data_IF_185164473699
#
_entry.id   IF_185164473699
#
_cell.length_a   1.000
_cell.length_b   1.000
_cell.length_c   1.000
_cell.angle_alpha   90.00
_cell.angle_beta   90.00
_cell.angle_gamma   90.00
#
_symmetry.space_group_name_H-M   'P 1'
#
loop_
_entity.id
_entity.type
_entity.pdbx_description
1 polymer ?
#
# COMPACT_ATOMS: atom_id res chain seq x y z
N UNK A 1 13.44 19.35 -4.71
CA UNK A 1 13.40 18.64 -4.35
C UNK A 1 12.41 18.69 -3.12
N UNK A 2 11.31 17.89 -2.52
CA UNK A 2 10.60 18.16 -1.75
C UNK A 2 11.36 17.67 -0.61
N UNK A 3 11.04 18.30 0.66
CA UNK A 3 11.99 18.03 2.19
C UNK A 3 11.14 17.19 2.96
N UNK A 4 12.04 15.70 3.67
CA UNK A 4 11.16 15.22 4.11
C UNK A 4 9.61 15.22 5.10
N UNK A 5 9.99 16.99 5.99
CA UNK A 5 8.52 17.39 6.53
C UNK A 5 7.56 17.17 5.83
N UNK A 6 7.79 17.63 4.42
CA UNK A 6 6.56 17.77 3.62
C UNK A 6 5.34 16.38 3.62
N UNK A 7 4.36 16.93 3.62
CA UNK A 7 3.29 16.01 3.32
C UNK A 7 3.21 15.24 2.31
N UNK A 8 3.77 15.92 1.05
CA UNK A 8 3.98 14.81 0.05
C UNK A 8 5.32 14.23 -0.70
N UNK A 9 6.27 14.70 0.26
CA UNK A 9 7.58 13.80 0.20
C UNK A 9 7.57 12.43 -0.35
N UNK A 10 8.36 12.17 -1.33
CA UNK A 10 8.53 10.54 -1.57
C UNK A 10 9.73 10.48 -2.45
N UNK A 11 10.21 9.43 -2.41
CA UNK A 11 11.80 9.24 -2.96
C UNK A 11 11.57 7.48 -3.30
N UNK A 12 12.45 7.24 -3.90
CA UNK A 12 12.79 6.31 -4.83
C UNK A 12 14.00 5.47 -4.82
N UNK A 13 14.28 4.37 -5.43
CA UNK A 13 15.54 3.98 -5.14
C UNK A 13 15.98 2.64 -6.38
N UNK A 14 17.35 2.86 -6.40
CA UNK A 14 17.43 1.91 -7.63
C UNK A 14 18.46 1.28 -6.93
N UNK A 15 18.94 0.87 -6.16
CA UNK A 15 20.30 0.14 -5.20
C UNK A 15 19.13 -0.16 -3.22
N UNK A 16 19.53 -2.01 -3.45
CA UNK A 16 19.02 -2.38 -2.26
C UNK A 16 19.52 -1.34 -1.13
N UNK A 17 20.93 -0.82 -1.00
CA UNK A 17 21.27 -0.34 -0.25
C UNK A 17 21.53 1.41 0.31
N UNK A 18 20.92 1.71 -1.06
CA UNK A 18 20.60 2.94 -0.78
C UNK A 18 19.32 2.77 0.05
N UNK A 19 18.40 2.38 -0.34
CA UNK A 19 16.84 1.93 0.63
C UNK A 19 17.24 1.39 2.21
N UNK A 20 18.20 0.40 2.50
CA UNK A 20 18.45 0.12 3.29
C UNK A 20 18.65 0.89 4.53
N UNK A 21 19.59 1.72 3.93
CA UNK A 21 20.38 3.12 4.60
C UNK A 21 19.32 4.00 4.76
N UNK A 22 18.82 4.63 3.73
CA UNK A 22 17.43 5.60 4.16
C UNK A 22 16.16 4.96 5.15
N UNK A 23 15.97 3.53 5.19
CA UNK A 23 14.76 3.25 6.21
C UNK A 23 16.19 3.00 7.97
N UNK A 24 16.67 2.60 7.67
CA UNK A 24 18.17 2.65 8.97
C UNK A 24 17.93 4.03 9.69
N UNK A 25 18.34 4.95 8.84
CA UNK A 25 18.29 6.77 9.03
C UNK A 25 17.04 7.05 9.25
N UNK A 26 15.99 6.81 9.01
CA UNK A 26 14.57 7.00 9.19
C UNK A 26 13.68 6.41 10.82
N UNK A 27 14.75 5.15 10.92
CA UNK A 27 14.15 3.96 12.44
C UNK A 27 14.92 5.22 13.47
N UNK A 28 16.45 5.70 13.32
CA UNK A 28 16.80 6.32 14.34
C UNK A 28 16.48 7.69 14.04
N UNK A 29 15.99 8.19 13.56
CA UNK A 29 14.99 9.61 13.58
C UNK A 29 13.81 9.33 13.58
N UNK A 30 12.91 8.21 14.38
CA UNK A 30 11.90 8.12 14.42
C UNK A 30 11.20 8.03 15.97
N UNK A 31 10.37 8.52 16.66
CA UNK A 31 10.24 8.49 17.56
C UNK A 31 8.85 8.21 18.30
N UNK A 32 8.56 6.75 18.81
CA UNK A 32 7.38 6.34 19.54
C UNK A 32 6.95 6.31 20.79
N UNK A 33 6.13 7.64 20.99
CA UNK A 33 5.50 7.58 22.23
C UNK A 33 4.20 7.04 22.74
N UNK A 34 4.05 6.48 24.03
CA UNK A 34 3.05 5.84 24.79
C UNK A 34 2.55 7.28 25.46
N UNK A 35 1.01 6.99 24.88
CA UNK A 35 0.09 8.29 26.30
C UNK A 35 -0.89 8.46 26.26
N UNK A 36 -1.59 8.34 27.35
CA UNK A 36 -3.35 8.58 27.10
C UNK A 36 -3.74 9.51 26.71
N UNK A 37 -4.99 8.86 26.07
CA UNK A 37 -5.47 9.90 24.76
C UNK A 37 -6.41 10.73 25.95
N UNK A 38 -6.26 10.41 27.00
CA UNK A 38 -6.97 11.93 27.75
C UNK A 38 -6.31 13.16 28.03
N UNK A 39 -4.88 13.36 27.56
CA UNK A 39 -3.39 13.77 27.58
C UNK A 39 -3.23 14.55 26.48
N UNK A 40 -4.00 13.86 25.65
CA UNK A 40 -3.48 14.58 23.99
C UNK A 40 -4.63 15.87 23.90
N UNK A 41 -3.27 16.97 23.21
CA UNK A 41 -4.68 18.12 23.01
C UNK A 41 -4.17 18.54 21.74
N UNK A 42 -5.44 19.06 20.71
CA UNK A 42 -4.94 19.28 19.35
C UNK A 42 -5.55 20.74 19.89
N UNK A 43 -4.73 21.19 18.99
CA UNK A 43 -4.64 22.53 17.98
C UNK A 43 -5.32 23.06 16.42
N UNK A 44 -5.72 24.22 16.17
CA UNK A 44 -6.03 24.54 15.21
C UNK A 44 -4.48 25.11 15.02
N UNK A 45 -3.83 24.67 13.22
CA UNK A 45 -2.13 25.18 13.02
C UNK A 45 -3.00 25.62 11.30
N UNK A 46 -3.83 26.32 10.95
CA UNK A 46 -4.21 27.41 9.74
C UNK A 46 -3.22 28.16 9.82
N UNK A 47 -3.14 29.15 8.70
CA UNK A 47 -2.61 30.42 8.71
C UNK A 47 -3.54 32.04 9.51
N UNK A 48 -4.39 31.65 10.36
CA UNK A 48 -5.00 32.53 10.96
C UNK A 48 -4.96 31.78 12.71
N UNK A 49 -4.55 30.78 12.93
CA UNK A 49 -3.91 30.08 13.82
C UNK A 49 -2.39 31.18 14.82
N UNK A 50 -2.68 31.53 15.98
CA UNK A 50 -1.56 31.70 17.10
C UNK A 50 0.21 31.19 16.36
N UNK A 51 -0.65 29.86 16.63
CA UNK A 51 0.73 28.94 16.33
C UNK A 51 1.55 29.08 15.23
N UNK A 52 0.80 29.67 13.74
CA UNK A 52 1.37 29.58 12.81
C UNK A 52 2.42 31.44 13.12
N UNK A 53 2.22 31.79 13.68
CA UNK A 53 2.60 32.98 13.75
C UNK A 53 3.75 33.06 14.83
N UNK A 54 3.41 32.17 16.18
CA UNK A 54 4.04 32.34 17.57
C UNK A 54 5.14 30.49 17.29
N UNK A 55 6.34 30.30 16.89
CA UNK A 55 6.68 28.75 16.59
C UNK A 55 7.57 28.64 18.23
N UNK A 56 7.53 29.28 18.94
CA UNK A 56 8.43 29.10 20.27
C UNK A 56 7.83 28.12 21.08
N UNK A 57 6.28 28.11 20.77
CA UNK A 57 5.43 26.68 21.64
C UNK A 57 5.63 25.41 20.89
N UNK A 58 6.66 24.96 19.43
CA UNK A 58 6.90 23.68 18.79
C UNK A 58 8.23 23.43 19.68
N UNK A 59 8.21 21.90 19.58
CA UNK A 59 9.41 21.19 19.95
C UNK A 59 10.58 21.93 19.20
N UNK A 60 11.94 21.83 19.41
CA UNK A 60 12.89 22.53 18.70
C UNK A 60 13.16 21.36 17.35
N UNK A 61 13.31 20.49 17.32
CA UNK A 61 13.00 20.11 16.00
C UNK A 61 12.03 19.94 14.79
N UNK A 62 11.08 21.22 15.36
CA UNK A 62 10.01 21.15 14.44
C UNK A 62 10.53 22.81 13.45
N UNK A 63 10.92 22.60 12.32
CA UNK A 63 11.01 23.75 11.82
C UNK A 63 9.95 24.51 11.13
N UNK A 64 10.35 25.46 9.96
CA UNK A 64 9.12 26.70 9.73
C UNK A 64 8.06 26.21 8.56
N UNK A 65 9.16 24.77 8.12
CA UNK A 65 8.68 24.72 6.81
C UNK A 65 7.98 23.95 7.51
N UNK A 66 8.18 22.58 8.04
CA UNK A 66 7.36 21.77 8.35
C UNK A 66 5.85 22.01 9.05
N UNK A 67 6.04 23.21 9.43
CA UNK A 67 4.41 24.29 9.91
C UNK A 67 3.72 24.82 9.05
N UNK A 68 4.68 25.42 8.09
CA UNK A 68 3.97 25.91 6.81
C UNK A 68 3.32 25.09 5.99
N UNK A 69 4.08 23.68 5.73
CA UNK A 69 3.14 22.59 5.21
C UNK A 69 2.27 22.30 5.67
N UNK A 70 2.23 22.32 6.81
CA UNK A 70 1.38 21.38 7.55
C UNK A 70 -0.14 22.27 7.37
N UNK A 71 0.18 23.67 7.33
CA UNK A 71 -1.01 24.67 7.87
C UNK A 71 -1.84 24.82 6.50
N UNK A 72 -1.10 24.20 5.22
CA UNK A 72 -1.39 24.11 3.64
C UNK A 72 -1.93 22.78 3.47
N UNK A 73 -2.09 22.02 4.36
CA UNK A 73 -2.59 20.93 4.30
C UNK A 73 -3.73 20.62 5.48
N UNK A 74 -3.37 19.63 6.67
CA UNK A 74 -4.47 19.46 7.37
C UNK A 74 -4.74 20.41 8.68
N UNK A 75 -4.03 21.30 8.67
CA UNK A 75 -4.02 22.50 9.59
C UNK A 75 -3.96 22.56 11.18
N UNK A 76 -3.70 21.33 11.51
CA UNK A 76 -3.76 20.57 12.94
C UNK A 76 -2.03 20.53 13.46
N UNK A 77 -2.15 20.83 15.19
CA UNK A 77 -0.86 20.41 15.49
C UNK A 77 -1.43 19.35 16.86
N UNK A 78 -0.20 19.13 17.55
CA UNK A 78 -0.89 18.01 18.51
C UNK A 78 0.02 18.58 19.83
N UNK A 79 -0.29 19.11 20.83
CA UNK A 79 0.82 18.82 21.91
C UNK A 79 1.14 17.77 22.71
N UNK A 80 2.51 16.89 22.31
CA UNK A 80 3.09 16.05 23.47
C UNK A 80 3.71 16.72 24.24
N UNK A 81 3.90 16.19 26.13
CA UNK A 81 4.65 16.77 26.89
C UNK A 81 5.18 18.30 26.91
N UNK A 82 4.19 19.30 26.69
CA UNK A 82 4.09 20.47 27.00
C UNK A 82 4.78 21.17 25.14
N UNK A 83 5.27 20.81 24.51
CA UNK A 83 5.83 20.83 23.07
C UNK A 83 4.58 20.45 21.85
N UNK A 84 4.50 21.45 21.08
CA UNK A 84 3.38 20.88 19.84
C UNK A 84 4.61 20.56 18.68
N UNK A 85 3.72 19.84 18.24
CA UNK A 85 4.01 19.38 16.85
C UNK A 85 3.13 19.18 15.60
N UNK A 86 2.97 19.58 14.63
CA UNK A 86 2.68 19.32 13.23
C UNK A 86 2.19 18.31 13.05
N UNK A 87 0.82 18.22 12.90
CA UNK A 87 -0.07 16.53 12.30
C UNK A 87 0.21 16.48 11.03
N UNK A 88 0.63 15.43 10.74
CA UNK A 88 0.45 14.96 9.03
C UNK A 88 -0.59 14.18 8.28
N UNK A 89 -1.18 14.38 7.27
CA UNK A 89 -2.21 14.08 6.74
C UNK A 89 -2.09 12.68 7.30
N UNK A 90 -1.22 11.45 6.80
CA UNK A 90 -1.39 10.27 7.42
C UNK A 90 -1.75 10.21 9.00
N UNK A 91 -1.32 10.87 9.88
CA UNK A 91 -2.02 10.66 11.57
C UNK A 91 -3.49 11.12 11.62
N UNK A 92 -4.16 11.75 10.74
CA UNK A 92 -4.94 12.28 10.53
C UNK A 92 -6.51 11.05 11.20
N UNK A 93 -6.67 9.94 10.50
CA UNK A 93 -7.46 8.93 10.51
C UNK A 93 -6.94 8.52 12.19
N UNK A 94 -6.12 8.12 12.74
CA UNK A 94 -6.06 7.05 13.50
C UNK A 94 -6.07 8.13 15.20
N UNK A 95 -5.78 9.53 15.14
CA UNK A 95 -6.38 10.51 16.03
C UNK A 95 -7.81 10.45 15.97
N UNK A 96 -8.28 10.35 14.54
CA UNK A 96 -10.01 9.99 15.15
C UNK A 96 -10.75 9.20 15.58
N UNK A 97 -9.47 8.24 15.24
CA UNK A 97 -10.48 6.65 15.65
C UNK A 97 -10.11 6.89 17.37
N UNK A 98 -8.76 7.59 17.65
CA UNK A 98 -8.79 7.73 19.22
C UNK A 98 -9.82 8.75 19.75
N UNK A 99 -10.38 9.11 19.09
CA UNK A 99 -11.71 10.20 19.47
C UNK A 99 -12.86 9.62 19.42
N UNK A 100 -13.02 8.55 18.49
CA UNK A 100 -13.98 7.61 18.55
C UNK A 100 -14.88 8.78 17.03
N UNK A 101 -14.39 9.50 16.57
CA UNK A 101 -15.15 10.49 15.36
C UNK A 101 -14.70 9.63 13.95
N UNK A 102 -16.16 9.91 13.53
CA UNK A 102 -16.19 9.40 11.91
C UNK A 102 -17.52 10.17 11.41
N UNK A 103 -17.31 10.64 10.07
CA UNK A 103 -17.68 11.87 9.09
C UNK A 103 -17.49 11.78 8.03
N UNK A 104 -17.86 12.23 7.01
CA UNK A 104 -17.71 13.00 5.56
C UNK A 104 -17.27 14.66 5.66
N UNK A 105 -18.19 15.09 6.78
CA UNK A 105 -18.20 16.45 6.90
C UNK A 105 -17.08 16.99 8.09
N UNK A 106 -16.27 16.05 8.90
CA UNK A 106 -15.07 16.58 10.08
C UNK A 106 -14.31 16.98 9.30
N UNK A 107 -13.80 16.98 8.12
CA UNK A 107 -12.93 18.14 6.98
C UNK A 107 -13.36 19.34 6.36
N UNK A 108 -14.65 19.53 6.58
CA UNK A 108 -15.34 20.68 5.94
C UNK A 108 -15.40 21.85 6.94
N UNK A 109 -15.07 21.65 8.70
CA UNK A 109 -15.07 22.28 9.69
C UNK A 109 -13.57 23.35 10.18
N UNK A 110 -13.75 24.37 10.59
CA UNK A 110 -13.03 25.36 10.98
C UNK A 110 -12.44 24.51 11.74
N UNK A 111 -10.96 24.87 11.38
CA UNK A 111 -10.00 24.03 12.51
C UNK A 111 -9.90 24.04 13.71
N UNK A 112 -10.42 25.12 14.44
CA UNK A 112 -10.51 25.47 15.37
C UNK A 112 -11.79 24.94 15.80
N UNK A 113 -13.03 24.65 15.21
CA UNK A 113 -13.84 23.75 15.47
C UNK A 113 -13.98 22.45 16.12
N UNK A 114 -13.15 22.01 14.67
CA UNK A 114 -12.68 20.31 14.55
C UNK A 114 -11.53 20.42 15.80
N UNK A 115 -10.44 20.76 16.27
CA UNK A 115 -9.73 20.98 17.32
C UNK A 115 -10.27 20.68 18.86
N UNK A 116 -11.22 22.03 18.96
CA UNK A 116 -12.43 21.55 20.40
C UNK A 116 -12.95 20.21 20.17
N UNK A 117 -13.67 19.76 19.01
CA UNK A 117 -14.60 18.58 19.01
C UNK A 117 -13.50 17.44 19.21
N UNK A 118 -12.49 17.74 18.81
CA UNK A 118 -11.58 15.93 18.92
C UNK A 118 -10.82 16.46 20.41
N UNK A 119 -10.48 17.13 20.89
CA UNK A 119 -10.46 17.68 22.47
C UNK A 119 -11.29 16.99 23.12
N UNK A 120 -12.62 17.59 23.01
CA UNK A 120 -14.28 16.66 23.75
C UNK A 120 -13.73 15.61 23.76
N UNK A 121 -13.78 14.55 22.62
CA UNK A 121 -14.43 13.32 22.63
C UNK A 121 -12.42 12.60 23.50
N UNK A 122 -11.75 13.04 23.09
CA UNK A 122 -10.56 12.27 23.62
C UNK A 122 -10.28 12.37 25.29
N UNK A 123 -11.45 13.32 25.83
CA UNK A 123 -11.43 13.31 27.21
C UNK A 123 -12.19 12.44 27.79
N UNK A 124 -13.18 11.58 26.94
CA UNK A 124 -14.12 10.65 27.32
C UNK A 124 -13.28 9.31 27.57
N UNK A 125 -12.30 9.65 27.72
CA UNK A 125 -11.24 8.10 26.99
C UNK A 125 -9.68 8.35 28.16
N UNK A 126 -9.73 8.59 29.44
CA UNK A 126 -8.85 8.31 30.26
C UNK A 126 -8.21 7.23 30.54
N UNK A 127 -8.41 5.96 30.24
CA UNK A 127 -7.71 4.68 30.30
C UNK A 127 -7.22 3.92 29.09
N UNK A 128 -7.73 5.13 27.91
CA UNK A 128 -6.88 4.47 26.42
C UNK A 128 -5.92 5.13 26.50
N UNK A 129 -4.54 4.20 26.10
CA UNK A 129 -3.75 4.40 25.73
C UNK A 129 -3.71 5.01 23.97
N UNK A 130 -2.29 5.78 23.51
CA UNK A 130 -2.32 6.10 22.11
C UNK A 130 -1.05 5.88 22.34
N UNK A 131 -0.77 5.20 20.65
CA UNK A 131 0.52 4.90 20.28
C UNK A 131 1.33 6.03 19.27
N UNK A 132 1.80 7.18 19.52
CA UNK A 132 1.79 8.15 18.77
C UNK A 132 3.67 7.76 17.98
N UNK A 133 3.91 8.43 16.71
CA UNK A 133 5.07 8.09 15.68
C UNK A 133 5.18 9.43 15.17
N UNK A 134 6.48 9.92 16.23
CA UNK A 134 7.10 10.99 15.62
C UNK A 134 8.25 11.11 14.62
N UNK A 135 7.75 11.53 13.56
CA UNK A 135 9.01 11.61 12.48
C UNK A 135 9.03 12.64 11.24
N UNK A 136 10.10 13.27 11.07
CA UNK A 136 10.42 13.99 9.97
C UNK A 136 9.65 15.08 10.62
N UNK A 137 9.91 15.47 11.77
CA UNK A 137 9.33 16.65 12.44
C UNK A 137 7.84 16.97 12.55
N UNK A 138 7.06 15.80 12.45
CA UNK A 138 5.99 15.89 12.32
C UNK A 138 5.08 14.51 13.03
N UNK A 139 3.72 14.37 13.45
CA UNK A 139 3.06 13.42 13.93
C UNK A 139 2.89 12.53 13.10
N UNK A 140 3.50 11.52 12.68
CA UNK A 140 3.29 10.98 11.38
C UNK A 140 2.27 9.56 11.58
N UNK A 141 1.60 9.11 12.87
CA UNK A 141 0.46 8.68 13.10
C UNK A 141 0.44 8.54 15.05
N UNK A 142 -1.12 7.91 15.11
CA UNK A 142 -1.71 7.90 15.93
C UNK A 142 -2.50 6.60 15.96
N UNK A 143 -1.66 5.16 16.61
CA UNK A 143 -2.03 4.10 16.43
C UNK A 143 -2.58 3.79 18.05
N UNK A 144 -3.09 2.71 18.41
CA UNK A 144 -3.61 2.18 19.73
C UNK A 144 -2.26 1.71 20.45
N UNK A 145 -2.41 2.26 21.77
CA UNK A 145 -1.28 2.31 22.30
C UNK A 145 -1.55 0.70 23.31
N UNK A 146 -2.33 0.14 23.17
CA UNK A 146 -2.29 -1.35 23.42
C UNK A 146 -1.62 -2.01 22.63
N UNK A 147 -0.33 -3.13 22.99
CA UNK A 147 0.29 -3.66 22.42
C UNK A 147 -0.22 -4.71 21.57
N UNK A 148 -1.48 -5.30 21.55
CA UNK A 148 -2.32 -6.32 21.57
C UNK A 148 -2.67 -5.88 20.20
N UNK A 149 -3.11 -4.16 20.23
CA UNK A 149 -3.54 -3.57 19.37
C UNK A 149 -2.78 -3.22 18.40
N UNK A 150 -1.79 -3.01 18.65
CA UNK A 150 -0.43 -2.38 17.67
C UNK A 150 0.72 -2.78 17.77
N UNK A 151 1.50 -3.41 17.23
CA UNK A 151 2.72 -4.07 16.82
C UNK A 151 3.57 -3.38 16.12
N UNK A 152 4.94 -2.89 16.65
CA UNK A 152 5.52 -2.12 16.26
C UNK A 152 6.74 -2.61 15.21
N UNK A 153 6.56 -2.64 13.79
CA UNK A 153 7.50 -3.90 13.19
C UNK A 153 8.46 -2.67 12.29
N UNK A 154 9.91 -3.04 12.52
CA UNK A 154 10.52 -1.57 12.10
C UNK A 154 10.70 -2.73 10.29
N UNK A 155 10.83 -1.10 9.67
CA UNK A 155 11.24 -1.47 7.85
C UNK A 155 12.43 -1.91 7.59
N UNK A 156 13.54 -1.74 8.57
CA UNK A 156 14.77 -1.85 8.34
C UNK A 156 14.64 -3.37 8.67
N UNK A 157 14.57 -4.01 9.72
CA UNK A 157 14.54 -5.28 10.12
C UNK A 157 13.27 -6.15 9.31
N UNK A 158 12.73 -5.85 8.45
CA UNK A 158 11.41 -6.29 7.67
C UNK A 158 12.32 -6.72 6.57
N UNK A 159 12.98 -5.54 6.27
CA UNK A 159 13.54 -5.44 4.83
C UNK A 159 14.86 -6.67 4.75
N UNK A 160 15.09 -6.72 6.17
CA UNK A 160 16.68 -7.04 5.93
C UNK A 160 16.38 -8.99 6.40
N UNK A 161 15.36 -9.11 6.83
CA UNK A 161 14.53 -10.64 7.20
C UNK A 161 14.37 -11.29 5.52
N UNK A 162 13.60 -9.74 4.86
CA UNK A 162 13.07 -10.65 3.55
C UNK A 162 14.77 -11.02 2.66
N UNK A 163 15.52 -10.08 2.73
CA UNK A 163 16.67 -9.94 1.89
C UNK A 163 17.32 -10.90 1.74
N UNK A 164 17.75 -11.22 3.69
CA UNK A 164 18.42 -12.37 4.14
C UNK A 164 17.77 -13.77 3.64
N UNK A 165 16.39 -13.75 3.61
CA UNK A 165 15.61 -14.96 3.17
C UNK A 165 15.97 -15.40 1.64
N UNK A 166 16.17 -14.38 0.90
CA UNK A 166 15.78 -14.39 -0.72
C UNK A 166 17.51 -14.60 -1.16
N UNK A 167 18.29 -14.37 -0.09
CA UNK A 167 19.77 -14.54 -0.84
C UNK A 167 20.13 -16.29 -0.52
N UNK A 168 19.23 -16.49 0.86
CA UNK A 168 19.70 -17.90 0.94
C UNK A 168 18.75 -19.37 0.17
N UNK A 169 17.29 -18.39 -0.50
CA UNK A 169 15.99 -19.71 -0.97
C UNK A 169 16.10 -18.90 -2.31
N UNK A 170 16.74 -18.43 -2.93
CA UNK A 170 16.50 -18.08 -4.33
C UNK A 170 17.93 -16.88 -4.62
N UNK A 171 18.86 -17.75 -4.80
CA UNK A 171 20.32 -17.20 -5.05
C UNK A 171 19.86 -17.04 -6.63
N UNK A 172 20.82 -15.68 -6.53
CA UNK A 172 20.42 -15.11 -8.04
C UNK A 172 19.50 -13.91 -7.97
N UNK A 173 18.42 -13.79 -7.24
CA UNK A 173 17.38 -12.59 -6.51
C UNK A 173 18.06 -11.42 -7.55
N UNK A 174 17.53 -10.30 -7.35
CA UNK A 174 17.79 -9.18 -8.04
C UNK A 174 17.44 -8.24 -7.36
N UNK A 175 17.54 -6.94 -6.67
CA UNK A 175 16.74 -5.49 -6.38
C UNK A 175 16.86 -4.70 -7.78
N UNK A 176 15.33 -4.60 -7.77
CA UNK A 176 14.79 -3.69 -9.18
C UNK A 176 14.79 -2.64 -8.86
N UNK A 177 13.44 -2.30 -7.78
CA UNK A 177 13.08 -1.10 -7.59
C UNK A 177 12.62 -0.72 -5.93
N UNK A 178 13.10 0.06 -5.67
CA UNK A 178 12.66 1.19 -3.96
C UNK A 178 11.57 2.16 -4.38
N UNK A 179 10.21 2.25 -3.38
CA UNK A 179 9.79 3.72 -2.87
C UNK A 179 9.43 3.62 -1.70
N UNK A 180 9.69 4.73 -1.75
CA UNK A 180 9.11 5.05 0.08
C UNK A 180 8.22 6.59 0.41
N UNK A 181 7.22 6.74 0.51
CA UNK A 181 6.88 7.75 0.99
C UNK A 181 6.41 8.09 2.87
N UNK A 182 5.46 8.85 2.90
CA UNK A 182 4.98 8.96 4.31
C UNK A 182 4.16 7.91 4.76
N UNK A 183 3.22 7.20 3.51
CA UNK A 183 2.62 6.38 3.86
C UNK A 183 2.81 5.02 3.71
N UNK A 184 3.79 4.64 2.61
CA UNK A 184 4.32 3.29 2.70
C UNK A 184 5.48 3.16 1.94
N UNK A 185 5.82 1.91 2.39
CA UNK A 185 7.30 1.29 1.69
C UNK A 185 6.78 0.40 0.39
N UNK A 186 7.30 0.36 -0.29
CA UNK A 186 7.61 -0.98 -1.19
C UNK A 186 8.99 -1.13 -2.02
N UNK A 187 9.41 -2.00 -1.93
CA UNK A 187 10.24 -2.89 -2.62
C UNK A 187 10.04 -4.17 -3.82
N UNK A 188 11.24 -4.14 -4.88
CA UNK A 188 10.30 -5.12 -6.31
C UNK A 188 12.06 -5.67 -6.05
N UNK A 189 12.16 -7.16 -6.14
CA UNK A 189 12.86 -8.40 -6.32
C UNK A 189 12.32 -9.41 -7.71
N UNK A 190 13.09 -9.28 -8.61
CA UNK A 190 13.44 -10.34 -9.95
C UNK A 190 13.87 -11.73 -9.53
N UNK A 191 13.14 -12.70 -9.52
CA UNK A 191 14.31 -13.90 -8.96
C UNK A 191 14.57 -14.63 -10.61
N UNK A 192 15.50 -13.92 -11.18
CA UNK A 192 16.12 -14.66 -12.18
C UNK A 192 16.22 -16.08 -12.08
N UNK A 193 16.80 -16.53 -11.23
CA UNK A 193 17.66 -18.00 -10.64
C UNK A 193 16.72 -18.58 -10.57
N UNK A 194 15.63 -18.37 -10.36
CA UNK A 194 14.38 -19.53 -10.04
C UNK A 194 13.04 -19.41 -11.33
N UNK A 195 13.71 -19.16 -12.31
CA UNK A 195 12.73 -18.73 -13.26
C UNK A 195 12.28 -19.45 -14.07
N UNK A 196 12.42 -20.74 -14.63
CA UNK A 196 12.62 -21.68 -14.73
C UNK A 196 11.88 -22.63 -14.18
N UNK A 197 11.85 -23.15 -13.03
CA UNK A 197 11.13 -23.62 -11.71
C UNK A 197 9.73 -23.28 -11.68
N UNK A 198 9.71 -21.70 -11.61
CA UNK A 198 8.54 -20.94 -11.17
C UNK A 198 7.70 -21.31 -12.04
N UNK A 199 7.97 -21.09 -13.71
CA UNK A 199 7.66 -20.90 -14.52
C UNK A 199 7.42 -21.92 -15.80
N UNK A 200 8.05 -22.98 -15.69
CA UNK A 200 7.75 -24.46 -16.66
C UNK A 200 6.58 -24.47 -16.50
N UNK A 201 5.82 -24.86 -15.78
CA UNK A 201 4.31 -25.68 -16.35
C UNK A 201 3.16 -24.55 -16.86
N UNK A 202 3.27 -23.39 -16.82
CA UNK A 202 2.66 -22.52 -17.00
C UNK A 202 3.23 -21.75 -18.34
N UNK A 203 4.42 -22.08 -18.36
CA UNK A 203 5.34 -21.69 -19.94
C UNK A 203 5.33 -22.45 -20.94
N UNK A 204 5.08 -24.05 -20.52
CA UNK A 204 4.15 -25.05 -21.21
C UNK A 204 2.70 -24.55 -21.89
N UNK A 205 2.02 -24.97 -20.82
CA UNK A 205 0.78 -24.12 -21.35
C UNK A 205 0.57 -23.39 -22.15
N UNK A 206 0.96 -22.22 -21.98
CA UNK A 206 0.92 -20.63 -22.93
C UNK A 206 1.39 -21.16 -24.04
N UNK A 207 2.56 -21.91 -24.17
CA UNK A 207 2.86 -22.20 -25.62
C UNK A 207 2.30 -22.99 -26.65
N UNK A 208 1.65 -24.30 -25.44
CA UNK A 208 0.60 -25.19 -26.23
C UNK A 208 -0.91 -24.49 -26.75
N UNK A 209 -0.80 -23.09 -26.12
CA UNK A 209 -1.75 -22.20 -27.06
C UNK A 209 -1.93 -21.02 -27.97
N UNK A 210 -0.21 -21.26 -28.41
CA UNK A 210 -0.08 -20.25 -29.30
C UNK A 210 0.91 -18.97 -28.83
N UNK A 211 0.70 -18.76 -27.20
CA UNK A 211 1.07 -17.88 -26.50
C UNK A 211 2.38 -18.01 -26.30
N UNK A 212 3.46 -18.29 -26.80
CA UNK A 212 4.51 -18.33 -26.00
C UNK A 212 5.61 -16.85 -26.18
N UNK A 213 5.13 -15.97 -26.65
CA UNK A 213 5.87 -15.27 -26.87
C UNK A 213 5.32 -14.07 -25.92
N UNK A 214 4.82 -14.37 -25.00
CA UNK A 214 4.21 -13.64 -23.89
C UNK A 214 4.84 -14.15 -22.49
N UNK A 215 4.95 -15.12 -22.90
CA UNK A 215 5.85 -16.15 -21.71
C UNK A 215 7.30 -15.59 -21.36
N UNK A 216 8.31 -15.86 -23.26
CA UNK A 216 9.64 -15.58 -23.01
C UNK A 216 9.68 -14.37 -22.56
N UNK A 217 9.00 -13.45 -22.51
CA UNK A 217 9.42 -11.89 -21.59
C UNK A 217 9.10 -12.10 -20.07
N UNK A 218 8.33 -12.87 -19.69
CA UNK A 218 7.74 -13.01 -18.05
C UNK A 218 8.82 -13.64 -17.38
N UNK A 219 9.00 -12.58 -16.32
CA UNK A 219 10.25 -12.78 -15.38
C UNK A 219 9.13 -12.85 -14.05
N UNK A 220 9.76 -14.20 -13.14
CA UNK A 220 9.10 -14.13 -11.56
C UNK A 220 10.06 -13.18 -10.72
N UNK A 221 8.99 -12.19 -9.59
CA UNK A 221 9.33 -11.38 -9.02
C UNK A 221 8.51 -11.39 -7.87
N UNK A 222 8.78 -10.63 -6.59
CA UNK A 222 8.24 -10.11 -5.44
C UNK A 222 7.70 -9.34 -4.85
N UNK A 223 7.12 -7.99 -4.23
CA UNK A 223 6.83 -6.97 -3.79
C UNK A 223 6.74 -7.53 -2.29
N UNK A 224 8.05 -6.76 -2.05
CA UNK A 224 7.51 -6.05 -0.63
C UNK A 224 6.52 -4.92 -0.24
N UNK A 225 5.56 -5.03 0.89
CA UNK A 225 4.96 -3.47 0.75
C UNK A 225 4.61 -3.68 2.30
N UNK A 226 4.75 -2.63 2.81
CA UNK A 226 4.55 -2.08 4.51
C UNK A 226 4.05 -0.92 4.91
N UNK A 227 3.19 -0.63 6.26
CA UNK A 227 3.14 0.69 6.13
C UNK A 227 2.98 0.68 7.84
N UNK A 228 3.78 1.97 8.36
CA UNK A 228 4.07 1.73 9.81
C UNK A 228 2.93 3.36 10.49
N UNK A 229 2.27 3.72 9.33
CA UNK A 229 1.60 5.20 9.39
C UNK A 229 0.01 4.55 9.14
N UNK A 230 -0.45 3.76 8.51
CA UNK A 230 -1.67 3.70 7.49
C UNK A 230 -1.62 2.36 7.41
N UNK A 231 -1.28 1.19 6.32
CA UNK A 231 -1.78 -0.17 6.63
C UNK A 231 -1.06 -1.22 7.31
N UNK A 232 -1.89 -1.41 8.33
CA UNK A 232 -1.28 -2.63 9.60
C UNK A 232 -0.86 -4.01 9.13
N UNK A 233 -0.07 -3.74 8.22
CA UNK A 233 0.35 -5.01 7.82
C UNK A 233 2.24 -4.88 6.85
N UNK A 234 2.71 -5.64 6.98
CA UNK A 234 4.11 -6.13 6.22
C UNK A 234 3.63 -7.65 5.25
N UNK A 235 3.83 -7.42 4.01
CA UNK A 235 3.59 -8.14 2.99
C UNK A 235 4.43 -8.57 2.03
N UNK A 236 4.41 -9.59 1.67
CA UNK A 236 5.14 -10.26 0.40
C UNK A 236 4.07 -10.02 -0.95
N UNK A 237 3.99 -9.87 -1.87
CA UNK A 237 2.95 -10.43 -3.30
C UNK A 237 3.64 -11.01 -4.59
N UNK A 238 3.63 -11.94 -4.76
CA UNK A 238 3.89 -12.73 -5.98
C UNK A 238 4.03 -11.45 -7.44
N UNK A 239 4.52 -11.44 -8.20
CA UNK A 239 4.29 -11.12 -9.60
C UNK A 239 5.12 -11.44 -10.50
N UNK A 240 4.30 -11.16 -12.08
CA UNK A 240 5.25 -11.39 -13.79
C UNK A 240 5.59 -9.92 -13.99
N UNK A 241 7.01 -9.78 -14.22
CA UNK A 241 7.44 -8.75 -14.73
C UNK A 241 7.77 -9.12 -16.37
N UNK A 242 7.56 -8.41 -17.38
CA UNK A 242 7.88 -8.57 -18.64
C UNK A 242 6.82 -7.76 -19.68
N UNK A 243 5.96 -7.37 -18.96
CA UNK A 243 4.45 -6.28 -19.64
C UNK A 243 4.79 -4.97 -19.90
N UNK A 244 3.71 -4.20 -19.92
CA UNK A 244 4.00 -2.41 -19.63
C UNK A 244 3.95 -2.41 -18.36
N UNK A 245 3.37 -3.03 -17.55
CA UNK A 245 3.26 -3.18 -15.81
C UNK A 245 3.48 -4.50 -15.44
N UNK A 246 3.73 -4.49 -14.01
CA UNK A 246 3.89 -5.87 -13.50
C UNK A 246 2.12 -6.22 -13.10
N UNK A 247 2.27 -7.67 -13.29
CA UNK A 247 1.31 -8.56 -13.44
C UNK A 247 1.25 -8.93 -11.85
N UNK A 248 0.56 -8.49 -11.21
CA UNK A 248 0.66 -8.44 -9.68
C UNK A 248 -0.35 -10.16 -9.89
N UNK A 249 -0.04 -11.33 -8.70
CA UNK A 249 -0.47 -12.90 -8.89
C UNK A 249 -0.89 -13.43 -7.72
N UNK A 250 -1.13 -12.26 -6.84
CA UNK A 250 -1.18 -12.79 -5.48
C UNK A 250 -0.23 -11.90 -4.47
N UNK A 251 -1.61 -11.81 -3.17
CA UNK A 251 -1.05 -11.62 -1.87
C UNK A 251 -0.42 -13.48 -1.58
N UNK A 252 1.37 -13.12 -1.60
CA UNK A 252 1.42 -14.70 -0.88
C UNK A 252 1.35 -14.39 0.48
N UNK A 253 2.23 -13.20 1.32
CA UNK A 253 2.05 -13.20 2.79
C UNK A 253 1.64 -12.33 3.62
N UNK A 254 1.09 -12.23 4.22
CA UNK A 254 0.83 -10.74 5.15
C UNK A 254 1.10 -11.12 6.79
N UNK A 255 1.73 -10.25 7.27
CA UNK A 255 1.67 -10.12 9.01
C UNK A 255 0.88 -8.98 9.17
N UNK A 256 0.42 -9.16 10.11
CA UNK A 256 -0.31 -7.73 10.87
C UNK A 256 0.33 -7.20 11.45
N UNK A 257 0.51 -5.65 11.57
CA UNK A 257 0.89 -4.77 12.87
C UNK A 257 0.33 -4.81 14.04
N UNK A 258 0.18 -6.14 14.60
CA UNK A 258 -1.09 -6.60 15.42
C UNK A 258 -0.48 -7.63 16.28
N UNK A 259 -1.45 -7.88 17.16
CA UNK A 259 -1.31 -9.39 18.10
C UNK A 259 0.16 -9.38 18.39
N UNK A 260 0.42 -8.67 18.76
CA UNK A 260 2.49 -8.77 19.49
C UNK A 260 3.24 -9.56 18.35
N UNK A 261 2.70 -9.70 16.93
CA UNK A 261 3.15 -10.00 16.00
C UNK A 261 4.92 -9.21 16.05
N UNK A 262 6.28 -9.68 15.98
CA UNK A 262 7.55 -9.56 15.56
C UNK A 262 8.18 -10.09 14.41
N UNK A 263 9.54 -9.46 13.76
CA UNK A 263 9.78 -9.44 12.92
C UNK A 263 10.19 -11.20 12.84
N UNK A 264 10.37 -11.58 13.60
CA UNK A 264 10.86 -13.53 13.69
C UNK A 264 8.97 -14.23 13.55
N UNK A 265 8.37 -13.36 13.75
CA UNK A 265 7.11 -14.08 12.90
C UNK A 265 6.82 -14.08 11.39
N UNK A 266 7.50 -12.52 10.90
CA UNK A 266 7.60 -12.03 9.61
C UNK A 266 8.54 -13.44 8.57
N UNK A 267 9.61 -13.69 9.51
CA UNK A 267 10.72 -14.86 9.15
C UNK A 267 10.48 -16.29 8.67
N UNK A 268 9.31 -16.84 9.77
CA UNK A 268 8.86 -17.82 9.70
C UNK A 268 7.66 -18.32 8.68
N UNK A 269 7.17 -16.87 8.49
CA UNK A 269 5.73 -16.99 7.45
C UNK A 269 6.89 -17.37 5.81
N UNK A 270 8.13 -16.35 5.95
CA UNK A 270 8.62 -16.29 4.32
C UNK A 270 9.26 -17.55 3.77
N UNK A 271 9.08 -18.86 4.89
CA UNK A 271 9.50 -20.01 4.79
C UNK A 271 8.44 -20.84 3.34
N UNK A 272 6.98 -19.99 3.50
CA UNK A 272 5.42 -20.24 2.97
C UNK A 272 6.19 -19.87 1.29
N UNK A 273 6.94 -19.19 1.26
CA UNK A 273 6.66 -17.84 0.10
C UNK A 273 6.96 -18.51 -1.13
N UNK A 274 7.91 -19.62 -1.46
CA UNK A 274 8.24 -20.59 -2.80
C UNK A 274 6.63 -21.17 -2.95
N UNK A 275 6.11 -22.20 -1.91
CA UNK A 275 4.76 -23.03 -2.08
C UNK A 275 3.59 -21.67 -2.86
N UNK A 276 3.30 -21.14 -1.90
CA UNK A 276 2.51 -20.12 -2.54
C UNK A 276 2.64 -18.87 -3.38
N UNK A 277 3.78 -18.99 -4.14
CA UNK A 277 4.28 -18.35 -5.35
C UNK A 277 3.78 -19.45 -6.33
N UNK A 278 3.93 -21.07 -6.50
CA UNK A 278 3.98 -21.54 -6.82
C UNK A 278 2.02 -21.73 -7.37
N UNK A 279 1.54 -21.88 -6.26
CA UNK A 279 0.08 -21.77 -5.99
C UNK A 279 -0.80 -20.54 -6.79
N UNK A 280 0.04 -19.75 -7.00
CA UNK A 280 -0.17 -18.48 -7.51
C UNK A 280 -0.08 -18.50 -8.94
N UNK A 281 0.57 -19.11 -9.57
CA UNK A 281 0.99 -19.12 -10.95
C UNK A 281 -0.10 -20.45 -11.50
N UNK A 282 0.01 -21.40 -10.65
CA UNK A 282 -1.02 -22.57 -10.94
C UNK A 282 -2.67 -21.91 -10.60
N UNK A 283 -2.93 -21.11 -10.02
CA UNK A 283 -4.31 -20.46 -9.88
C UNK A 283 -4.44 -19.22 -11.64
N UNK A 284 -3.36 -18.67 -11.55
CA UNK A 284 -3.17 -18.19 -13.05
C UNK A 284 -3.35 -18.88 -14.35
N UNK A 285 -2.47 -19.50 -14.48
CA UNK A 285 -2.33 -20.97 -15.42
C UNK A 285 -4.15 -21.80 -15.36
N UNK A 286 -4.75 -21.83 -14.09
CA UNK A 286 -6.17 -22.20 -14.75
C UNK A 286 -7.12 -21.20 -15.30
N UNK A 287 -6.75 -20.24 -14.89
CA UNK A 287 -7.64 -19.32 -15.88
C UNK A 287 -7.87 -19.41 -17.48
N UNK A 288 -6.25 -19.96 -18.09
CA UNK A 288 -6.68 -20.33 -19.01
C UNK A 288 -7.36 -20.94 -19.88
N UNK A 289 -8.23 -22.20 -18.85
CA UNK A 289 -9.00 -23.15 -19.17
C UNK A 289 -10.61 -22.69 -18.75
N UNK A 290 -10.46 -22.06 -18.26
CA UNK A 290 -12.39 -20.92 -18.22
C UNK A 290 -12.62 -20.48 -19.15
N UNK A 291 -13.74 -20.83 -20.31
CA UNK A 291 -14.21 -20.42 -21.17
C UNK A 291 -14.80 -19.21 -20.62
N UNK A 292 -15.41 -18.12 -21.55
CA UNK A 292 -16.19 -16.94 -21.34
C UNK A 292 -16.85 -16.66 -22.42
N UNK A 293 -17.99 -16.71 -22.16
CA UNK A 293 -19.16 -16.53 -23.49
C UNK A 293 -18.96 -15.23 -24.06
N UNK A 294 -19.58 -14.19 -22.52
CA UNK A 294 -19.37 -12.96 -22.86
C UNK A 294 -18.12 -12.46 -21.62
N UNK A 295 -16.95 -11.94 -22.57
CA UNK A 295 -15.69 -11.79 -21.55
C UNK A 295 -16.13 -9.85 -21.56
N UNK A 296 -16.10 -9.04 -22.11
CA UNK A 296 -16.71 -7.99 -21.63
C UNK A 296 -17.43 -7.35 -20.85
N UNK A 297 -18.79 -8.46 -20.48
CA UNK A 297 -19.34 -8.28 -19.72
C UNK A 297 -18.91 -9.01 -18.24
N UNK A 298 -18.39 -9.81 -18.25
CA UNK A 298 -17.39 -10.43 -17.30
C UNK A 298 -16.75 -9.34 -16.80
N UNK A 299 -15.63 -9.19 -17.45
CA UNK A 299 -14.87 -8.27 -17.35
C UNK A 299 -15.48 -6.41 -16.32
N UNK A 300 -16.11 -6.32 -16.96
CA UNK A 300 -17.22 -5.16 -16.09
C UNK A 300 -17.49 -5.26 -14.87
N UNK A 301 -18.17 -6.93 -14.69
CA UNK A 301 -18.82 -7.61 -13.20
C UNK A 301 -17.49 -7.44 -12.41
N UNK A 302 -16.32 -8.24 -12.74
CA UNK A 302 -15.50 -8.47 -12.25
C UNK A 302 -14.80 -7.31 -11.52
N UNK A 303 -14.73 -6.11 -12.59
CA UNK A 303 -13.93 -4.93 -12.03
C UNK A 303 -15.28 -3.97 -11.00
N UNK A 304 -16.09 -4.27 -11.28
CA UNK A 304 -17.30 -3.58 -10.42
C UNK A 304 -17.32 -4.25 -8.83
N UNK A 305 -17.11 -5.62 -8.77
CA UNK A 305 -16.74 -6.68 -7.54
C UNK A 305 -15.68 -6.29 -6.35
N UNK A 306 -14.49 -5.22 -7.39
CA UNK A 306 -13.68 -5.36 -6.81
C UNK A 306 -13.77 -3.96 -6.47
N UNK A 307 -14.58 -2.72 -7.14
CA UNK A 307 -14.43 -1.46 -6.77
C UNK A 307 -13.70 -0.59 -7.36
N UNK A 308 -12.99 -1.18 -8.66
CA UNK A 308 -12.21 -0.71 -9.78
C UNK A 308 -12.28 0.71 -10.33
N UNK A 309 -11.34 1.76 -10.30
CA UNK A 309 -11.80 2.59 -10.81
C UNK A 309 -12.73 3.00 -11.92
N UNK A 310 -13.47 3.40 -12.19
CA UNK A 310 -14.66 3.17 -12.84
C UNK A 310 -14.27 4.00 -14.12
N UNK A 311 -13.72 5.40 -14.36
CA UNK A 311 -12.93 5.61 -15.69
C UNK A 311 -12.18 4.99 -16.35
N UNK A 312 -10.92 4.35 -15.58
CA UNK A 312 -9.93 3.64 -16.18
C UNK A 312 -10.33 2.25 -16.36
N UNK A 313 -11.32 1.70 -15.60
CA UNK A 313 -12.13 0.01 -16.19
C UNK A 313 -12.90 0.23 -17.45
N UNK A 314 -13.61 1.26 -17.78
CA UNK A 314 -14.18 1.50 -19.23
C UNK A 314 -13.65 1.42 -20.13
N UNK A 315 -12.29 2.31 -20.10
CA UNK A 315 -11.40 2.39 -21.30
C UNK A 315 -10.80 1.11 -21.42
N UNK A 316 -9.93 0.58 -20.36
CA UNK A 316 -9.53 -0.95 -20.61
C UNK A 316 -10.53 -1.71 -20.94
N UNK A 317 -11.92 -1.70 -20.45
CA UNK A 317 -12.83 -2.71 -20.96
C UNK A 317 -12.99 -2.32 -22.55
N UNK A 318 -13.56 -1.14 -23.08
CA UNK A 318 -13.23 -0.66 -24.59
C UNK A 318 -12.03 -0.83 -25.88
N UNK A 319 -10.93 -1.00 -24.94
CA UNK A 319 -10.06 -1.21 -25.30
C UNK A 319 -10.02 -3.27 -25.52
N UNK A 320 -10.19 -3.90 -24.85
CA UNK A 320 -10.35 -5.17 -24.62
C UNK A 320 -11.40 -5.74 -25.48
N UNK A 321 -12.63 -5.34 -25.79
CA UNK A 321 -13.62 -5.08 -26.47
C UNK A 321 -13.61 -5.27 -28.29
N UNK A 322 -12.62 -3.88 -28.61
CA UNK A 322 -12.03 -3.72 -29.27
C UNK A 322 -11.23 -4.81 -30.34
N UNK A 323 -10.15 -5.15 -29.42
CA UNK A 323 -9.45 -5.96 -29.58
C UNK A 323 -9.65 -7.66 -30.13
N UNK A 324 -10.50 -7.99 -29.33
CA UNK A 324 -11.53 -9.37 -29.26
C UNK A 324 -12.72 -9.18 -30.24
N UNK A 325 -13.11 -7.90 -30.62
CA UNK A 325 -13.98 -8.37 -31.85
C UNK A 325 -15.60 -9.14 -31.37
N UNK A 326 -15.56 -8.89 -30.07
CA UNK A 326 -17.06 -9.99 -29.49
C UNK A 326 -16.68 -11.53 -30.00
N UNK A 327 -15.41 -12.02 -29.86
CA UNK A 327 -15.29 -13.73 -29.72
C UNK A 327 -15.65 -13.90 -28.24
N UNK A 328 -15.80 -14.91 -28.14
CA UNK A 328 -15.25 -15.67 -26.43
C UNK A 328 -13.91 -15.41 -26.65
N UNK A 329 -13.56 -15.57 -24.85
CA UNK A 329 -11.81 -15.71 -24.84
C UNK A 329 -12.02 -16.25 -23.16
N UNK A 330 -10.76 -16.61 -23.19
CA UNK A 330 -10.26 -16.77 -21.30
C UNK A 330 -10.80 -15.83 -20.04
N UNK A 331 -10.73 -16.57 -18.71
CA UNK A 331 -10.19 -15.76 -17.70
C UNK A 331 -9.37 -15.30 -17.54
N UNK A 332 -8.38 -15.79 -18.29
CA UNK A 332 -6.80 -15.69 -18.42
C UNK A 332 -6.67 -14.40 -19.15
N UNK A 333 -7.46 -14.36 -20.76
CA UNK A 333 -7.46 -13.01 -21.38
C UNK A 333 -7.96 -11.78 -20.87
N UNK A 334 -8.81 -11.82 -20.29
CA UNK A 334 -9.82 -11.06 -19.15
C UNK A 334 -8.76 -10.39 -17.94
N UNK A 335 -8.13 -11.35 -17.56
CA UNK A 335 -7.32 -10.95 -16.29
C UNK A 335 -5.74 -10.40 -16.82
N UNK A 336 -5.35 -10.46 -17.99
CA UNK A 336 -4.42 -9.78 -18.78
C UNK A 336 -4.78 -8.82 -19.15
N UNK A 337 -5.95 -8.18 -19.37
CA UNK A 337 -6.70 -7.20 -20.11
C UNK A 337 -7.13 -6.22 -19.10
N UNK A 338 -7.16 -6.42 -17.68
CA UNK A 338 -7.21 -6.13 -16.51
C UNK A 338 -5.99 -4.98 -16.13
N UNK A 339 -4.89 -5.68 -16.40
CA UNK A 339 -3.67 -5.13 -16.22
C UNK A 339 -3.80 -3.56 -16.96
N UNK A 340 -4.06 -3.37 -18.18
CA UNK A 340 -4.18 -1.90 -18.77
C UNK A 340 -4.87 -0.62 -17.67
N UNK A 341 -5.92 -1.29 -17.27
CA UNK A 341 -6.10 -0.43 -16.09
C UNK A 341 -5.26 0.79 -15.11
N UNK A 342 -3.92 -0.36 -14.58
CA UNK A 342 -3.13 0.37 -13.69
C UNK A 342 -1.98 1.03 -14.52
N UNK A 343 -2.10 0.71 -15.90
CA UNK A 343 -1.38 1.29 -17.05
C UNK A 343 -1.91 2.68 -17.45
N UNK A 344 -2.92 3.18 -17.66
CA UNK A 344 -4.35 4.06 -17.60
C UNK A 344 -4.06 5.06 -16.28
N UNK A 345 -3.97 4.50 -15.15
CA UNK A 345 -3.79 5.30 -13.57
C UNK A 345 -2.90 5.94 -14.22
N UNK A 346 -1.66 5.02 -13.99
CA UNK A 346 -0.43 5.69 -14.08
C UNK A 346 0.35 6.80 -15.47
N UNK A 347 -0.50 6.63 -16.25
CA UNK A 347 -0.58 7.87 -17.40
C UNK A 347 -1.08 9.18 -17.00
N UNK A 348 -2.25 8.83 -16.65
CA UNK A 348 -3.09 9.87 -15.76
C UNK A 348 -2.74 10.03 -14.34
N UNK A 349 -1.58 10.17 -13.89
CA UNK A 349 -0.49 10.71 -13.02
C UNK A 349 -0.75 10.37 -11.79
N UNK A 350 -1.68 8.98 -11.35
CA UNK A 350 -2.15 8.15 -10.07
C UNK A 350 -0.51 8.12 -9.63
N UNK A 351 -0.81 8.46 -8.05
CA UNK A 351 0.12 8.25 -7.23
C UNK A 351 0.96 7.46 -7.13
N UNK A 352 2.06 6.36 -7.18
CA UNK A 352 2.56 5.24 -6.92
C UNK A 352 2.01 4.56 -5.78
N UNK A 353 1.74 5.28 -4.71
CA UNK A 353 1.42 3.91 -3.34
C UNK A 353 0.14 3.91 -3.63
N UNK A 354 -1.00 4.53 -4.54
CA UNK A 354 -2.18 4.41 -4.61
C UNK A 354 -2.44 2.98 -6.18
N UNK A 355 -1.53 3.03 -6.65
CA UNK A 355 -1.09 1.91 -8.29
C UNK A 355 -0.77 0.81 -7.37
N UNK A 356 0.17 0.79 -6.23
CA UNK A 356 0.62 -0.68 -5.60
C UNK A 356 -1.22 -0.94 -4.66
N UNK A 357 -1.61 -0.22 -4.25
CA UNK A 357 -2.74 -0.81 -3.55
C UNK A 357 -3.72 -1.69 -4.74
N UNK A 358 -4.45 -0.79 -5.48
CA UNK A 358 -4.57 -1.11 -6.46
C UNK A 358 -4.72 -2.30 -6.93
N UNK A 359 -3.25 -2.58 -7.40
CA UNK A 359 -2.81 -4.16 -8.16
C UNK A 359 -2.81 -5.46 -6.61
N UNK A 360 -2.53 -5.06 -5.59
CA UNK A 360 -3.05 -5.82 -4.77
C UNK A 360 -4.54 -6.19 -4.77
N UNK A 361 -5.05 -5.31 -4.75
CA UNK A 361 -6.62 -5.65 -5.06
C UNK A 361 -7.09 -6.07 -6.07
N UNK A 362 -6.46 -5.80 -7.22
CA UNK A 362 -6.57 -6.44 -8.49
C UNK A 362 -6.84 -8.07 -8.47
N UNK A 363 -5.60 -8.39 -8.24
CA UNK A 363 -4.87 -10.30 -7.73
C UNK A 363 -5.93 -11.07 -7.25
N UNK A 364 -6.72 -10.25 -6.79
CA UNK A 364 -8.07 -10.97 -6.02
C UNK A 364 -8.70 -11.52 -6.97
N UNK A 365 -8.87 -10.83 -7.79
CA UNK A 365 -10.06 -11.80 -8.96
C UNK A 365 -9.24 -13.31 -9.48
N UNK A 366 -7.91 -13.64 -9.18
CA UNK A 366 -7.42 -14.85 -9.41
C UNK A 366 -8.57 -16.11 -8.25
N UNK A 367 -8.64 -15.49 -7.75
CA UNK A 367 -9.58 -16.38 -6.23
C UNK A 367 -11.15 -16.52 -7.20
N UNK A 368 -11.15 -15.59 -7.68
CA UNK A 368 -12.97 -15.38 -8.28
C UNK A 368 -13.79 -16.71 -8.59
N UNK A 369 -15.32 -17.28 -8.44
CA UNK A 369 -15.72 -18.06 -9.74
C UNK A 369 -15.98 -17.64 -10.75
N UNK A 370 -15.24 -17.62 -11.87
CA UNK A 370 -15.11 -16.65 -12.95
C UNK A 370 -16.46 -17.20 -13.76
N UNK A 371 -16.93 -18.31 -13.65
CA UNK A 371 -18.05 -18.62 -14.36
C UNK A 371 -19.46 -17.57 -13.75
N UNK A 372 -19.72 -17.64 -12.77
CA UNK A 372 -20.33 -16.53 -12.08
C UNK A 372 -20.78 -15.45 -12.59
N UNK A 373 -19.69 -15.05 -13.04
CA UNK A 373 -19.79 -13.44 -13.32
C UNK A 373 -20.28 -13.42 -15.55
N UNK A 374 -19.90 -14.54 -15.74
CA UNK A 374 -20.09 -15.17 -16.90
C UNK A 374 -21.47 -15.20 -17.74
N UNK A 375 -22.48 -13.46 -17.86
CA UNK A 375 -23.34 -14.09 -18.65
C UNK A 375 -24.25 -12.44 -19.23
N UNK A 376 -24.97 -13.20 -20.12
CA UNK A 376 -25.22 -12.43 -21.43
C UNK A 376 -25.90 -11.19 -21.39
N UNK A 377 -26.71 -11.03 -20.20
CA UNK A 377 -26.98 -9.58 -19.73
C UNK A 377 -26.40 -8.49 -19.71
N UNK A 378 -26.77 -7.86 -20.29
CA UNK A 378 -25.41 -5.97 -20.08
C UNK A 378 -25.55 -5.93 -19.00
N UNK A 379 -24.55 -5.04 -18.52
CA UNK A 379 -23.87 -4.53 -17.29
C UNK A 379 -23.55 -3.17 -17.35
N UNK A 380 -24.61 -2.52 -16.63
CA UNK A 380 -24.44 -0.90 -16.35
C UNK A 380 -23.54 -0.65 -15.44
N UNK A 381 -22.71 0.11 -15.47
CA UNK A 381 -21.81 0.03 -14.48
C UNK A 381 -22.61 0.99 -13.02
#
# INVERSE_FOLDING_TARGET
>A
MSQPCQDNFSTTFSSLTAMMKYHEEQVKNSNWERIEVNRLQVAPLDQSSPLFSDTSAFADCVSGDAIKDTASNLGLALKLDGKYYPVRNTAYKGLLDRAKLGGTSLPKLKRKELAGMINSCLRLYPNAQALMLIRNEKISAAHSGDEHDYSILSMDELMSALTDHLDREYPGSVFEAGYSDHAFTNATWLLNGKRDELLDTYEKTLKAQGKGSLVSKLTPGIQFSSSDTGHASAKVSAMLLGGQHPIHIGGILAIEHRRQKTVAHFEKELAQLFAQFGDSIARLEKLTRIHLDYPGNTMTRICKKLALPKKASLEAIAMFDMALGGTPATAHDVYMAMQEILFILKTDGTPQGKLILLAENMARALTLRWSEYDLAKAVSW
#
